data_IF_911193533219
#
_entry.id   IF_911193533219
#
_cell.length_a   1.000
_cell.length_b   1.000
_cell.length_c   1.000
_cell.angle_alpha   90.00
_cell.angle_beta   90.00
_cell.angle_gamma   90.00
#
_symmetry.space_group_name_H-M   'P 1'
#
loop_
_entity.id
_entity.type
_entity.pdbx_description
1 polymer ?
#
# COMPACT_ATOMS: atom_id res chain seq x y z
N UNK A 1 61.48 -38.47 -36.38
CA UNK A 1 60.86 -37.39 -35.40
C UNK A 1 60.30 -35.95 -35.84
N UNK A 2 61.57 -35.16 -36.34
CA UNK A 2 61.08 -33.61 -36.71
C UNK A 2 60.26 -33.79 -38.21
N UNK A 3 59.93 -34.65 -38.73
CA UNK A 3 59.46 -34.99 -39.66
C UNK A 3 57.86 -35.22 -39.50
N UNK A 4 57.67 -35.61 -38.75
CA UNK A 4 56.28 -36.95 -38.20
C UNK A 4 55.66 -35.49 -37.04
N UNK A 5 56.20 -34.38 -37.38
CA UNK A 5 55.16 -33.52 -36.19
C UNK A 5 55.27 -32.01 -37.39
N UNK A 6 55.97 -32.09 -37.97
CA UNK A 6 55.35 -31.37 -39.05
C UNK A 6 53.92 -32.04 -40.24
N UNK A 7 54.00 -32.94 -40.75
CA UNK A 7 53.12 -34.10 -40.68
C UNK A 7 52.00 -33.83 -40.16
N UNK A 8 51.88 -34.09 -38.53
CA UNK A 8 50.57 -33.63 -37.34
C UNK A 8 50.33 -32.03 -37.76
N UNK A 9 50.93 -30.86 -37.86
CA UNK A 9 50.46 -29.55 -37.99
C UNK A 9 49.65 -29.46 -39.30
N UNK A 10 50.51 -29.93 -40.35
CA UNK A 10 49.23 -30.00 -41.97
C UNK A 10 48.38 -30.79 -41.76
N UNK A 11 48.33 -31.92 -41.11
CA UNK A 11 46.91 -32.09 -40.89
C UNK A 11 45.42 -31.40 -40.25
N UNK A 12 46.45 -31.12 -39.28
CA UNK A 12 45.14 -30.58 -38.49
C UNK A 12 44.83 -29.15 -39.04
N UNK A 13 45.84 -28.37 -40.04
CA UNK A 13 45.59 -27.49 -40.30
C UNK A 13 44.41 -27.54 -41.63
N UNK A 14 44.73 -28.64 -42.83
CA UNK A 14 44.15 -29.30 -43.34
C UNK A 14 42.55 -29.47 -43.22
N UNK A 15 42.85 -30.03 -41.93
CA UNK A 15 41.32 -30.20 -40.94
C UNK A 15 40.19 -29.09 -41.15
N UNK A 16 40.87 -27.91 -41.15
CA UNK A 16 40.13 -26.62 -40.41
C UNK A 16 40.22 -25.61 -41.84
N UNK A 17 40.48 -25.75 -42.90
CA UNK A 17 40.32 -25.36 -44.21
C UNK A 17 39.34 -25.84 -44.93
N UNK A 18 38.26 -26.66 -44.35
CA UNK A 18 37.26 -27.36 -45.03
C UNK A 18 36.00 -25.90 -43.81
N UNK A 19 36.45 -26.03 -42.60
CA UNK A 19 35.66 -24.69 -41.78
C UNK A 19 34.75 -23.82 -42.88
N UNK A 20 34.08 -24.27 -43.01
CA UNK A 20 32.76 -23.29 -43.56
C UNK A 20 32.47 -22.23 -42.71
N UNK A 21 32.08 -20.98 -42.66
CA UNK A 21 31.26 -20.32 -41.67
C UNK A 21 30.10 -20.60 -41.28
N UNK A 22 29.48 -21.56 -40.36
CA UNK A 22 28.17 -21.88 -40.27
C UNK A 22 27.45 -20.16 -39.83
N UNK A 23 26.55 -20.57 -41.59
CA UNK A 23 25.23 -19.26 -41.65
C UNK A 23 24.58 -19.48 -40.16
N UNK A 24 24.20 -18.54 -39.42
CA UNK A 24 23.62 -18.87 -38.55
C UNK A 24 21.99 -18.71 -38.59
N UNK A 25 21.13 -19.28 -38.24
CA UNK A 25 19.32 -19.93 -38.75
C UNK A 25 18.88 -18.61 -38.65
N UNK A 26 17.79 -18.11 -39.29
CA UNK A 26 17.23 -16.95 -39.38
C UNK A 26 16.36 -17.10 -37.72
N UNK A 27 16.05 -15.17 -37.03
CA UNK A 27 16.01 -15.56 -36.12
C UNK A 27 16.95 -15.75 -34.51
N UNK A 28 17.74 -16.49 -35.12
CA UNK A 28 19.05 -17.23 -33.91
C UNK A 28 19.24 -15.90 -32.65
N UNK A 29 19.78 -15.01 -33.37
CA UNK A 29 19.44 -13.82 -32.36
C UNK A 29 18.94 -12.95 -31.83
N UNK A 30 17.67 -13.10 -32.34
CA UNK A 30 16.10 -12.65 -31.07
C UNK A 30 16.17 -13.58 -30.24
N UNK A 31 15.96 -15.20 -31.15
CA UNK A 31 15.53 -15.72 -29.65
C UNK A 31 17.29 -15.89 -28.48
N UNK A 32 18.04 -16.32 -28.87
CA UNK A 32 19.47 -15.85 -27.96
C UNK A 32 19.17 -14.30 -27.34
N UNK A 33 18.99 -13.23 -27.71
CA UNK A 33 18.79 -11.95 -26.94
C UNK A 33 17.11 -11.71 -25.86
N UNK A 34 16.24 -12.93 -26.16
CA UNK A 34 15.21 -13.17 -25.31
C UNK A 34 15.83 -13.56 -24.25
N UNK A 35 16.60 -15.05 -24.66
CA UNK A 35 17.30 -15.59 -23.58
C UNK A 35 18.01 -15.00 -22.79
N UNK A 36 18.85 -14.34 -22.98
CA UNK A 36 19.70 -13.51 -22.10
C UNK A 36 18.87 -12.74 -21.43
N UNK A 37 17.92 -11.77 -22.30
CA UNK A 37 17.25 -10.65 -21.34
C UNK A 37 16.51 -11.58 -20.17
N UNK A 38 15.69 -12.79 -20.03
CA UNK A 38 15.38 -13.30 -19.25
C UNK A 38 16.01 -14.08 -18.63
N UNK A 39 17.47 -14.16 -18.65
CA UNK A 39 18.21 -14.39 -17.04
C UNK A 39 18.49 -13.46 -16.67
N UNK A 40 19.20 -12.29 -17.21
CA UNK A 40 19.56 -11.03 -16.73
C UNK A 40 18.15 -10.13 -15.87
N UNK A 41 17.02 -10.33 -16.32
CA UNK A 41 16.10 -9.96 -15.06
C UNK A 41 15.83 -10.58 -14.29
N UNK A 42 16.34 -11.61 -14.29
CA UNK A 42 16.39 -12.87 -12.66
C UNK A 42 15.45 -13.73 -12.53
N UNK A 43 14.39 -14.34 -14.27
CA UNK A 43 13.64 -15.27 -14.34
C UNK A 43 12.49 -14.17 -13.91
N UNK A 44 12.51 -12.69 -14.44
CA UNK A 44 11.34 -11.98 -15.08
C UNK A 44 11.16 -11.67 -16.56
N UNK A 45 10.60 -12.91 -16.80
CA UNK A 45 10.29 -13.27 -18.06
C UNK A 45 8.90 -11.95 -18.13
N UNK A 46 8.42 -11.37 -19.28
CA UNK A 46 7.60 -10.30 -18.99
C UNK A 46 5.97 -11.12 -18.73
N UNK A 47 5.65 -10.72 -17.83
CA UNK A 47 5.13 -11.48 -17.06
C UNK A 47 3.64 -11.43 -17.52
N UNK A 48 3.33 -12.63 -18.33
CA UNK A 48 1.98 -12.86 -18.69
C UNK A 48 1.58 -13.33 -17.62
N UNK A 49 2.20 -13.70 -16.05
CA UNK A 49 2.00 -13.75 -14.55
C UNK A 49 1.82 -12.87 -13.74
N UNK A 50 1.78 -11.80 -14.44
CA UNK A 50 1.19 -9.96 -13.28
C UNK A 50 -0.24 -10.44 -13.59
N UNK A 51 -1.28 -11.21 -13.66
CA UNK A 51 -2.72 -10.81 -13.64
C UNK A 51 -3.33 -11.48 -12.70
N UNK A 52 -2.86 -11.98 -11.59
CA UNK A 52 -3.25 -12.88 -10.64
C UNK A 52 -3.14 -12.07 -9.19
N UNK A 53 -2.83 -10.55 -8.98
CA UNK A 53 -2.92 -9.95 -8.18
C UNK A 53 -3.82 -8.80 -8.89
N UNK A 54 -4.40 -8.16 -9.61
CA UNK A 54 -5.25 -7.00 -10.00
C UNK A 54 -6.82 -7.79 -10.42
N UNK A 55 -7.07 -8.39 -9.36
CA UNK A 55 -8.33 -8.36 -9.47
C UNK A 55 -8.98 -7.45 -8.68
N UNK A 56 -9.70 -6.33 -9.56
CA UNK A 56 -10.30 -5.21 -8.74
C UNK A 56 -11.06 -5.17 -7.89
N UNK A 57 -11.88 -6.52 -7.27
CA UNK A 57 -12.45 -6.75 -6.38
C UNK A 57 -11.49 -6.68 -5.02
N UNK A 58 -10.40 -6.44 -4.96
CA UNK A 58 -9.60 -6.85 -3.84
C UNK A 58 -9.22 -5.54 -3.27
N UNK A 59 -9.25 -4.50 -4.53
CA UNK A 59 -8.80 -3.42 -4.15
C UNK A 59 -10.09 -2.50 -3.80
N UNK A 60 -11.34 -2.90 -4.54
CA UNK A 60 -12.42 -2.56 -4.03
C UNK A 60 -12.98 -3.29 -2.44
N UNK A 61 -12.43 -4.68 -1.90
CA UNK A 61 -12.39 -4.93 -1.00
C UNK A 61 -11.80 -3.86 0.12
N UNK A 62 -10.38 -3.96 -0.15
CA UNK A 62 -9.83 -2.42 0.86
C UNK A 62 -10.08 -1.44 0.98
N UNK A 63 -10.30 -0.72 -0.39
CA UNK A 63 -11.10 0.60 -0.35
C UNK A 63 -12.41 0.76 0.21
N UNK A 64 -13.29 -0.48 0.55
CA UNK A 64 -14.59 -0.67 1.19
C UNK A 64 -14.17 -0.95 2.97
N UNK A 65 -13.22 -1.33 2.94
CA UNK A 65 -12.36 -1.91 4.58
C UNK A 65 -12.69 -0.53 5.05
N UNK A 66 -11.58 0.48 4.52
CA UNK A 66 -10.87 1.33 4.83
C UNK A 66 -12.45 2.37 4.93
N UNK A 67 -13.42 2.56 4.26
CA UNK A 67 -14.36 3.68 4.25
C UNK A 67 -15.68 3.09 5.22
N UNK A 68 -15.33 1.49 5.72
CA UNK A 68 -16.17 1.29 6.84
C UNK A 68 -15.49 1.44 8.10
N UNK A 69 -14.12 1.51 8.52
CA UNK A 69 -13.46 1.77 8.95
C UNK A 69 -13.65 2.98 9.52
N UNK A 70 -13.11 4.17 8.58
CA UNK A 70 -13.07 5.58 8.71
C UNK A 70 -14.94 5.88 9.05
N UNK A 71 -15.96 5.23 8.29
CA UNK A 71 -17.48 5.76 8.91
C UNK A 71 -17.98 5.03 10.31
N UNK A 72 -16.91 4.27 11.06
CA UNK A 72 -17.37 3.37 12.09
C UNK A 72 -17.09 4.39 13.17
N UNK A 73 -15.39 4.93 12.51
CA UNK A 73 -14.74 5.93 13.94
C UNK A 73 -15.78 7.22 13.62
N UNK A 74 -16.19 7.91 12.61
CA UNK A 74 -17.21 8.78 12.64
C UNK A 74 -18.47 8.36 13.37
N UNK A 75 -19.21 7.38 13.36
CA UNK A 75 -19.94 7.15 13.33
C UNK A 75 -20.26 6.67 15.41
N UNK A 76 -19.08 6.13 15.89
CA UNK A 76 -18.88 6.34 17.05
C UNK A 76 -18.40 7.33 18.13
N UNK A 77 -17.70 8.22 17.02
CA UNK A 77 -17.22 9.77 17.45
C UNK A 77 -18.74 10.42 17.61
N UNK A 78 -19.24 10.19 16.43
CA UNK A 78 -20.95 10.51 16.85
C UNK A 78 -22.16 9.92 17.96
N UNK A 79 -21.66 8.86 18.30
CA UNK A 79 -22.15 7.89 19.36
C UNK A 79 -21.64 8.80 20.62
N UNK A 80 -20.44 8.94 20.40
CA UNK A 80 -20.22 9.81 21.75
C UNK A 80 -20.85 10.79 21.87
N UNK A 81 -20.86 11.94 20.64
CA UNK A 81 -21.39 13.22 20.67
C UNK A 81 -22.81 13.41 20.89
N UNK A 82 -23.55 12.08 20.68
CA UNK A 82 -25.30 12.01 20.69
C UNK A 82 -25.51 11.16 21.80
N UNK A 83 -24.24 10.55 22.92
CA UNK A 83 -25.10 10.00 23.78
C UNK A 83 -23.87 10.19 24.98
N UNK A 84 -22.92 10.85 24.77
CA UNK A 84 -22.41 11.63 26.29
C UNK A 84 -22.07 13.00 26.34
N UNK A 85 -23.59 13.66 26.28
CA UNK A 85 -23.65 14.81 27.24
C UNK A 85 -22.61 14.58 28.54
N UNK A 86 -21.93 15.46 29.12
CA UNK A 86 -21.55 15.49 30.25
C UNK A 86 -22.91 16.27 30.73
N UNK A 87 -24.45 15.63 31.25
CA UNK A 87 -25.13 16.06 32.06
C UNK A 87 -24.95 16.01 33.01
N UNK A 88 -24.07 15.81 33.64
CA UNK A 88 -23.79 16.50 35.31
C UNK A 88 -23.06 17.91 35.47
N UNK A 89 -22.58 18.09 34.23
CA UNK A 89 -22.13 19.64 34.14
C UNK A 89 -23.25 20.56 34.01
N UNK A 90 -23.78 20.24 33.07
CA UNK A 90 -25.24 21.24 32.74
C UNK A 90 -25.86 21.27 33.64
N UNK A 91 -26.47 19.80 33.91
CA UNK A 91 -27.35 19.88 35.16
C UNK A 91 -26.91 20.01 36.68
N UNK A 92 -25.78 20.38 36.83
CA UNK A 92 -25.16 20.91 37.93
C UNK A 92 -25.03 21.99 37.86
N UNK A 93 -24.92 23.24 36.87
CA UNK A 93 -24.66 24.58 36.38
C UNK A 93 -25.84 25.11 36.75
N UNK A 94 -26.92 24.26 36.18
CA UNK A 94 -28.45 24.20 35.95
C UNK A 94 -28.99 24.74 37.21
N UNK A 95 -28.24 23.78 38.01
CA UNK A 95 -29.43 23.40 40.30
C UNK A 95 -28.60 24.55 40.90
N UNK A 96 -27.33 25.02 40.31
CA UNK A 96 -26.83 26.05 41.50
C UNK A 96 -27.35 26.99 40.41
N UNK A 97 -27.54 28.40 39.27
CA UNK A 97 -28.58 29.39 39.14
C UNK A 97 -29.75 28.68 39.67
N UNK A 98 -30.33 27.57 39.27
CA UNK A 98 -31.87 27.55 40.43
C UNK A 98 -32.26 28.34 41.44
N UNK A 99 -30.88 27.67 42.83
CA UNK A 99 -31.21 27.74 44.00
C UNK A 99 -30.76 29.54 44.11
N UNK A 100 -29.68 30.21 43.54
CA UNK A 100 -29.40 31.72 43.66
C UNK A 100 -30.60 32.40 43.67
N UNK A 101 -31.40 31.92 41.85
CA UNK A 101 -32.69 32.53 41.43
C UNK A 101 -33.48 32.62 42.45
N UNK A 102 -34.15 31.67 43.07
CA UNK A 102 -34.79 31.34 44.47
C UNK A 102 -34.77 32.05 45.79
N UNK A 103 -33.02 32.26 45.92
CA UNK A 103 -32.28 32.80 47.18
C UNK A 103 -32.89 34.42 46.65
N UNK A 104 -32.61 34.98 45.66
CA UNK A 104 -32.84 36.54 44.95
C UNK A 104 -34.09 37.29 45.61
N UNK A 105 -35.96 36.39 45.75
CA UNK A 105 -36.26 36.69 46.34
C UNK A 105 -36.86 36.61 47.65
N UNK A 106 -35.72 36.28 48.26
CA UNK A 106 -35.68 36.76 49.98
C UNK A 106 -35.12 37.88 50.44
N UNK A 107 -35.28 39.11 49.89
CA UNK A 107 -35.06 40.64 50.07
C UNK A 107 -36.16 40.83 51.39
N UNK A 108 -35.21 40.12 52.57
CA UNK A 108 -35.66 40.24 54.15
C UNK A 108 -34.51 41.76 54.45
N UNK A 109 -34.51 42.50 53.65
CA UNK A 109 -33.78 44.15 54.15
C UNK A 109 -33.94 45.04 53.40
N UNK A 110 -35.60 44.94 52.98
CA UNK A 110 -36.47 46.19 53.30
C UNK A 110 -37.62 46.33 53.95
N UNK A 111 -37.56 45.67 55.59
CA UNK A 111 -38.81 46.02 55.92
C UNK A 111 -38.07 46.59 57.58
N UNK A 112 -36.96 47.28 57.91
CA UNK A 112 -36.25 47.76 59.08
C UNK A 112 -35.45 48.82 58.74
N UNK A 113 -35.69 49.49 57.82
CA UNK A 113 -35.24 50.93 57.88
C UNK A 113 -36.45 51.98 57.28
N UNK A 114 -37.27 52.77 58.08
CA UNK A 114 -37.99 53.75 58.26
C UNK A 114 -37.63 54.53 59.44
N UNK A 115 -37.82 55.81 59.10
CA UNK A 115 -36.66 57.00 60.22
C UNK A 115 -37.28 56.80 61.64
#
# INVERSE_FOLDING_TARGET
MKNDQNKKIEDILGSLDGSQRATVPDFFYTRLQARMLAQLDGGKVPALKKSWILRPAYALAVLAGVLVINAAVILKGNTTENGVTNSNDTETLQSIAAEYSLNDNNSVYDLTQEP
#
